data_IF_044041791862
#
_entry.id   IF_044041791862
#
_cell.length_a   1.000
_cell.length_b   1.000
_cell.length_c   1.000
_cell.angle_alpha   90.00
_cell.angle_beta   90.00
_cell.angle_gamma   90.00
#
_symmetry.space_group_name_H-M   'P 1'
#
loop_
_entity.id
_entity.type
_entity.pdbx_description
1 polymer ?
#
# COMPACT_ATOMS: atom_id res chain seq x y z
N UNK A 1 10.93 11.28 -26.53
CA UNK A 1 9.61 10.63 -26.08
C UNK A 1 9.44 9.35 -26.38
N UNK A 2 8.42 8.64 -25.17
CA UNK A 2 8.04 7.74 -25.72
C UNK A 2 8.90 6.23 -25.21
N UNK A 3 9.15 6.14 -23.77
CA UNK A 3 8.70 4.86 -23.62
C UNK A 3 8.20 4.66 -22.17
N UNK A 4 6.80 4.44 -22.55
CA UNK A 4 5.94 3.36 -23.13
C UNK A 4 6.35 1.94 -21.97
N UNK A 5 6.23 1.82 -20.85
CA UNK A 5 5.90 1.29 -19.93
C UNK A 5 4.46 0.85 -19.57
N UNK A 6 3.11 0.57 -21.34
CA UNK A 6 1.83 0.55 -20.39
C UNK A 6 2.01 -0.82 -20.14
N UNK A 7 1.82 -1.12 -18.56
CA UNK A 7 1.57 -2.57 -17.94
C UNK A 7 1.49 -2.20 -16.70
N UNK A 8 -0.01 -1.84 -16.29
CA UNK A 8 -0.63 -2.17 -15.17
C UNK A 8 -1.46 -1.62 -15.05
N UNK A 9 -2.61 -1.98 -15.83
CA UNK A 9 -4.37 -1.80 -15.61
C UNK A 9 -5.21 -3.05 -16.48
N UNK A 10 -4.76 -4.13 -15.99
CA UNK A 10 -5.89 -4.94 -16.09
C UNK A 10 -7.03 -5.13 -14.73
N UNK A 11 -7.94 -4.39 -14.86
CA UNK A 11 -9.12 -4.33 -14.60
C UNK A 11 -9.89 -5.67 -14.24
N UNK A 12 -10.01 -6.55 -13.18
CA UNK A 12 -11.11 -7.69 -12.99
C UNK A 12 -12.25 -7.22 -11.96
N UNK A 13 -13.34 -7.04 -12.03
CA UNK A 13 -13.92 -6.80 -10.96
C UNK A 13 -14.68 -8.30 -10.32
N UNK A 14 -14.61 -8.62 -9.41
CA UNK A 14 -15.80 -9.73 -8.48
C UNK A 14 -15.82 -9.05 -7.11
N UNK A 15 -17.88 -9.20 -7.00
CA UNK A 15 -18.29 -8.53 -5.83
C UNK A 15 -18.71 -9.81 -5.32
N UNK A 16 -18.15 -9.91 -3.94
CA UNK A 16 -19.11 -10.48 -2.70
C UNK A 16 -19.37 -10.34 -1.20
N UNK A 17 -20.02 -10.39 -0.65
CA UNK A 17 -20.37 -10.05 0.68
C UNK A 17 -20.08 -11.11 1.40
N UNK A 18 -20.12 -10.39 3.14
CA UNK A 18 -19.95 -10.62 4.46
C UNK A 18 -20.68 -11.89 4.96
N UNK A 19 -20.53 -11.84 6.25
CA UNK A 19 -20.10 -11.35 7.65
C UNK A 19 -19.43 -12.89 8.91
N UNK A 20 -18.92 -12.05 9.95
CA UNK A 20 -18.59 -12.29 11.25
C UNK A 20 -17.86 -13.76 11.86
N UNK A 21 -16.94 -13.44 12.74
CA UNK A 21 -17.48 -13.74 14.47
C UNK A 21 -15.82 -13.68 15.27
N UNK A 22 -16.21 -13.28 16.43
CA UNK A 22 -15.64 -13.60 17.75
C UNK A 22 -14.36 -13.17 18.65
N UNK A 23 -14.14 -12.94 19.21
CA UNK A 23 -12.59 -12.44 20.06
C UNK A 23 -12.24 -13.87 20.53
N UNK A 24 -10.91 -14.10 20.82
CA UNK A 24 -10.39 -14.30 22.59
C UNK A 24 -8.64 -13.66 22.63
N UNK A 25 -8.84 -13.14 23.85
CA UNK A 25 -7.71 -12.32 24.50
C UNK A 25 -7.32 -13.34 25.64
N UNK A 26 -5.96 -13.28 25.49
CA UNK A 26 -4.86 -13.78 26.40
C UNK A 26 -3.38 -12.93 26.42
N UNK A 27 -3.31 -12.58 27.22
CA UNK A 27 -2.31 -11.60 28.14
C UNK A 27 -0.73 -12.15 27.74
N UNK A 28 0.40 -11.92 27.13
CA UNK A 28 1.99 -12.08 27.20
C UNK A 28 3.01 -10.89 26.50
N UNK A 29 4.01 -10.75 27.39
CA UNK A 29 4.90 -10.17 27.74
C UNK A 29 5.07 -8.14 26.39
N UNK A 30 5.29 -7.70 27.80
CA UNK A 30 5.72 -6.32 27.36
C UNK A 30 7.11 -6.17 26.02
N UNK A 31 7.00 -6.75 24.86
CA UNK A 31 8.01 -5.81 24.16
C UNK A 31 7.30 -4.60 23.41
N UNK A 32 7.54 -3.49 23.69
CA UNK A 32 7.55 -2.28 23.19
C UNK A 32 7.33 -2.29 21.28
N UNK A 33 6.05 -2.74 21.46
CA UNK A 33 5.44 -2.53 19.64
C UNK A 33 5.28 -0.98 20.08
N UNK A 34 6.38 -0.35 18.68
CA UNK A 34 5.89 1.01 18.43
C UNK A 34 4.76 0.36 17.62
N UNK A 35 3.80 0.28 17.98
CA UNK A 35 2.70 0.67 17.26
C UNK A 35 2.59 1.23 16.29
N UNK A 36 2.85 1.35 15.33
CA UNK A 36 2.56 2.22 14.18
C UNK A 36 1.47 2.60 14.19
N UNK A 37 0.92 3.74 14.34
CA UNK A 37 -0.62 4.25 14.22
C UNK A 37 -0.61 5.51 13.86
N UNK A 38 -0.57 5.00 12.07
CA UNK A 38 -0.47 6.56 11.19
C UNK A 38 -1.76 6.80 11.36
N UNK A 39 -2.34 7.78 11.85
CA UNK A 39 -3.38 8.38 12.08
C UNK A 39 -3.72 8.94 10.70
N UNK A 40 -3.88 9.12 9.29
CA UNK A 40 -4.64 9.10 8.33
C UNK A 40 -5.90 10.11 8.29
N UNK A 41 -5.34 10.96 7.71
CA UNK A 41 -6.83 12.19 7.29
C UNK A 41 -7.85 11.23 6.86
N UNK A 42 -9.08 11.90 6.62
CA UNK A 42 -10.09 11.09 5.69
C UNK A 42 -9.60 11.13 4.13
N UNK A 43 -8.80 12.72 3.66
CA UNK A 43 -8.10 12.79 2.54
C UNK A 43 -7.05 11.96 2.23
N UNK A 44 -6.29 11.73 3.06
CA UNK A 44 -5.11 10.92 3.12
C UNK A 44 -5.38 9.61 2.58
N UNK A 45 -6.14 9.00 3.62
CA UNK A 45 -6.90 7.61 3.07
C UNK A 45 -7.41 7.56 1.79
N UNK A 46 -7.99 8.43 1.45
CA UNK A 46 -8.59 8.69 0.00
C UNK A 46 -7.46 8.55 -1.09
N UNK A 47 -6.39 9.05 -0.66
CA UNK A 47 -5.68 9.46 -1.72
C UNK A 47 -4.66 8.36 -1.73
N UNK A 48 -4.07 7.44 -0.36
CA UNK A 48 -3.47 6.10 -0.52
C UNK A 48 -4.18 5.05 -1.21
N UNK A 49 -5.72 4.87 -1.22
CA UNK A 49 -6.32 4.09 -1.94
C UNK A 49 -6.71 4.25 -3.15
N UNK A 50 -6.20 5.44 -3.67
CA UNK A 50 -6.49 5.88 -5.29
C UNK A 50 -5.09 5.61 -6.04
N UNK A 51 -3.57 5.83 -5.07
CA UNK A 51 -2.79 5.19 -5.20
C UNK A 51 -2.30 4.01 -5.59
N UNK A 52 -3.18 2.98 -4.53
CA UNK A 52 -3.28 1.46 -4.31
C UNK A 52 -3.81 0.57 -5.65
N UNK A 53 -5.04 1.38 -5.99
CA UNK A 53 -5.69 1.24 -6.99
C UNK A 53 -5.18 1.57 -8.82
N UNK A 54 -4.37 2.75 -8.87
CA UNK A 54 -3.52 2.85 -9.72
C UNK A 54 -1.94 1.76 -9.67
N UNK A 55 -1.73 1.69 -8.86
CA UNK A 55 -0.38 0.90 -8.79
C UNK A 55 -0.94 -0.52 -9.01
N UNK A 56 -1.48 -1.20 -8.97
CA UNK A 56 -1.78 -2.36 -8.66
C UNK A 56 -3.66 -2.88 -8.81
N UNK A 57 -4.41 -2.17 -8.52
CA UNK A 57 -5.75 -2.85 -8.61
C UNK A 57 -6.14 -3.03 -6.99
N UNK A 58 -4.84 -3.01 -5.93
CA UNK A 58 -5.68 -3.27 -4.92
C UNK A 58 -4.31 -4.28 -4.21
N UNK A 59 -4.17 -5.35 -5.56
CA UNK A 59 -4.01 -5.97 -5.33
C UNK A 59 -2.28 -6.89 -4.47
N UNK A 60 -2.39 -7.46 -3.03
CA UNK A 60 -1.43 -7.50 -2.08
C UNK A 60 -0.29 -8.69 -3.02
N UNK A 61 -0.52 -9.48 -3.99
CA UNK A 61 0.00 -10.11 -4.66
C UNK A 61 1.01 -10.01 -5.98
N UNK A 62 0.61 -8.85 -6.34
CA UNK A 62 0.96 -8.11 -7.63
C UNK A 62 2.50 -8.05 -7.79
N UNK A 63 2.73 -8.59 -9.27
CA UNK A 63 4.14 -8.57 -9.52
C UNK A 63 4.59 -8.04 -10.03
N UNK A 64 5.48 -7.57 -10.77
CA UNK A 64 6.34 -6.69 -11.53
C UNK A 64 7.56 -6.53 -11.43
N UNK A 65 8.56 -7.50 -12.17
CA UNK A 65 9.69 -7.64 -11.85
C UNK A 65 10.64 -7.62 -10.83
N UNK A 66 10.97 -6.29 -9.96
CA UNK A 66 11.69 -5.71 -8.85
C UNK A 66 10.34 -5.29 -7.90
N UNK A 67 9.58 -5.23 -8.29
CA UNK A 67 8.42 -4.42 -7.77
C UNK A 67 7.48 -5.32 -7.31
N UNK A 68 6.67 -5.38 -6.07
CA UNK A 68 5.51 -6.33 -5.49
C UNK A 68 4.65 -5.73 -4.67
N UNK A 69 3.42 -5.80 -4.55
CA UNK A 69 2.28 -6.10 -3.55
C UNK A 69 1.46 -4.77 -4.19
N UNK A 70 0.51 -4.16 -3.41
CA UNK A 70 -0.60 -3.67 -3.20
C UNK A 70 0.06 -1.92 -4.05
N UNK A 71 1.59 -1.35 -3.57
CA UNK A 71 2.10 -0.16 -4.05
C UNK A 71 2.90 -0.31 -4.48
N UNK A 72 3.52 -1.38 -4.82
CA UNK A 72 4.23 -1.58 -6.53
C UNK A 72 5.80 -1.70 -5.75
N UNK A 73 5.54 -2.21 -4.44
CA UNK A 73 7.04 -1.59 -3.57
C UNK A 73 8.48 -2.49 -4.02
N UNK A 74 9.40 -2.18 -3.78
CA UNK A 74 10.83 -2.43 -4.49
C UNK A 74 11.19 -3.47 -2.81
N UNK A 75 11.06 -4.96 -3.80
CA UNK A 75 11.22 -5.99 -3.30
C UNK A 75 12.37 -5.73 -1.39
N UNK A 76 13.62 -4.81 -2.26
CA UNK A 76 14.55 -4.61 -1.08
C UNK A 76 13.34 -3.69 0.26
N UNK A 77 12.75 -3.25 -0.06
CA UNK A 77 12.11 -2.31 0.64
C UNK A 77 11.27 -3.06 2.08
N UNK A 78 10.70 -4.32 1.42
CA UNK A 78 9.81 -5.63 2.06
C UNK A 78 10.99 -6.27 2.91
N UNK A 79 12.31 -6.32 2.99
CA UNK A 79 13.13 -7.17 3.53
C UNK A 79 12.80 -8.74 4.03
N UNK A 80 12.12 -8.95 2.94
CA UNK A 80 11.77 -10.40 2.96
C UNK A 80 10.29 -10.60 3.41
N UNK A 81 9.79 -9.80 4.12
CA UNK A 81 8.63 -9.80 4.27
C UNK A 81 7.65 -9.22 3.64
N UNK A 82 6.41 -9.80 2.47
CA UNK A 82 5.63 -10.04 1.75
C UNK A 82 4.42 -9.19 2.33
N UNK A 83 3.62 -9.78 3.80
CA UNK A 83 2.46 -9.91 4.68
C UNK A 83 2.52 -8.52 4.20
N UNK A 84 0.89 -8.51 4.47
CA UNK A 84 -0.46 -6.89 3.98
C UNK A 84 0.40 -6.04 4.90
N UNK A 85 0.06 -6.36 6.06
CA UNK A 85 0.49 -5.07 7.33
C UNK A 85 2.21 -4.76 7.04
N UNK A 86 3.27 -5.58 6.76
CA UNK A 86 4.36 -4.99 6.21
C UNK A 86 4.69 -3.73 4.99
N UNK A 87 3.36 -4.35 4.02
CA UNK A 87 3.38 -3.72 2.72
C UNK A 87 2.63 -2.35 3.16
N UNK A 88 1.45 -2.36 3.84
CA UNK A 88 1.24 -1.29 4.61
C UNK A 88 2.01 -0.01 4.96
N UNK A 89 2.47 -0.47 6.29
CA UNK A 89 3.28 0.37 6.79
C UNK A 89 4.46 0.71 6.15
N UNK A 90 5.52 -0.38 5.33
CA UNK A 90 6.19 0.31 4.27
C UNK A 90 6.01 1.19 3.43
N UNK A 91 4.64 1.42 2.83
CA UNK A 91 4.36 2.33 1.86
C UNK A 91 4.08 3.64 2.66
N UNK A 92 3.23 3.81 3.81
CA UNK A 92 2.99 4.87 4.51
C UNK A 92 4.21 5.46 5.17
N UNK A 93 5.53 5.12 5.22
CA UNK A 93 6.60 5.30 6.01
C UNK A 93 7.33 6.17 4.08
N UNK A 94 6.99 5.48 3.49
CA UNK A 94 7.33 5.90 2.11
C UNK A 94 6.95 7.05 1.86
N UNK A 95 6.07 6.71 1.86
CA UNK A 95 4.92 8.27 1.36
C UNK A 95 5.15 9.46 2.11
N UNK A 96 5.48 8.95 3.56
CA UNK A 96 5.75 10.01 4.44
C UNK A 96 7.37 10.74 4.11
N UNK A 97 7.87 9.77 3.84
CA UNK A 97 9.51 10.18 4.12
C UNK A 97 9.53 10.99 2.74
N UNK A 98 9.05 10.38 1.65
CA UNK A 98 9.25 10.93 -0.10
C UNK A 98 8.85 12.09 0.16
N UNK A 99 6.81 11.91 0.45
CA UNK A 99 6.76 12.87 -0.17
C UNK A 99 5.58 13.87 0.82
N UNK A 100 5.83 13.63 2.20
CA UNK A 100 5.08 13.82 3.32
C UNK A 100 4.15 13.82 3.25
N UNK A 101 3.11 13.23 2.78
CA UNK A 101 1.89 13.04 2.82
C UNK A 101 1.50 11.87 1.49
N UNK A 102 0.28 11.78 2.14
CA UNK A 102 -0.22 10.48 0.97
C UNK A 102 -0.98 11.29 -0.19
N UNK A 103 -1.17 12.52 0.04
CA UNK A 103 -2.31 13.59 -0.57
C UNK A 103 -0.93 14.08 -1.78
N UNK A 104 0.04 14.69 -0.82
CA UNK A 104 1.31 15.30 -1.98
C UNK A 104 2.25 14.08 -3.13
N UNK A 105 1.83 12.80 -2.30
CA UNK A 105 1.98 11.29 -3.05
C UNK A 105 1.00 11.32 -4.12
N UNK A 106 -0.29 11.36 -4.13
CA UNK A 106 -0.84 11.66 -5.55
C UNK A 106 -0.52 12.50 -6.36
N UNK A 107 -0.56 13.79 -5.88
CA UNK A 107 0.14 14.95 -6.33
C UNK A 107 1.08 14.66 -7.69
N UNK A 108 2.26 13.69 -6.93
CA UNK A 108 3.45 13.57 -7.64
C UNK A 108 3.07 12.06 -8.85
N UNK A 109 2.33 11.33 -8.64
CA UNK A 109 1.23 10.45 -9.05
C UNK A 109 0.88 10.80 -10.58
N UNK A 110 0.08 12.03 -10.16
CA UNK A 110 -0.07 12.60 -11.22
C UNK A 110 0.14 13.33 -12.21
N UNK A 111 1.65 13.58 -11.63
CA UNK A 111 2.38 14.48 -12.78
C UNK A 111 3.74 13.50 -13.23
N UNK A 112 4.28 12.47 -12.57
CA UNK A 112 4.57 11.37 -13.17
C UNK A 112 4.58 10.39 -13.74
N UNK A 113 3.29 9.43 -13.28
CA UNK A 113 2.67 8.59 -13.52
C UNK A 113 3.38 7.19 -12.70
N UNK A 114 4.03 7.22 -11.22
CA UNK A 114 4.32 6.59 -10.65
C UNK A 114 4.18 7.03 -9.21
N UNK A 115 4.30 5.88 -7.96
CA UNK A 115 4.60 6.47 -6.50
C UNK A 115 5.87 5.98 -5.93
#
# INVERSE_FOLDING_TARGET
MKLKTVFMLIVMVVSLALPSVADVVTPTTAEASVTYTCTLSKKEKRAKAWIAVKESGGNYRARNGRYYGKYQLTISMLKGDYSKANQEKTADRYAHNRYGSWVKAKRHWLSYGWF
#
